data_IF_177907877340
#
_entry.id   IF_177907877340
#
_cell.length_a   1.000
_cell.length_b   1.000
_cell.length_c   1.000
_cell.angle_alpha   90.00
_cell.angle_beta   90.00
_cell.angle_gamma   90.00
#
_symmetry.space_group_name_H-M   'P 1'
#
loop_
_entity.id
_entity.type
_entity.pdbx_description
1 polymer ?
#
# COMPACT_ATOMS: atom_id res chain seq x y z
N UNK A 1 53.48 8.27 16.68
CA UNK A 1 52.35 8.40 15.38
C UNK A 1 51.24 8.20 15.23
N UNK A 2 51.57 6.50 15.13
CA UNK A 2 50.71 5.51 14.54
C UNK A 2 49.69 4.99 15.68
N UNK A 3 50.23 4.85 16.96
CA UNK A 3 49.47 4.14 18.31
C UNK A 3 48.85 5.52 18.52
N UNK A 4 49.07 6.80 18.32
CA UNK A 4 47.98 7.57 18.80
C UNK A 4 46.95 8.21 17.78
N UNK A 5 47.20 7.93 16.29
CA UNK A 5 45.98 8.21 15.66
C UNK A 5 45.34 6.38 15.99
N UNK A 6 45.83 5.52 16.17
CA UNK A 6 44.89 4.41 16.49
C UNK A 6 44.17 4.49 18.07
N UNK A 7 44.66 5.20 18.85
CA UNK A 7 44.11 5.49 19.77
C UNK A 7 42.84 6.30 19.87
N UNK A 8 43.05 7.68 18.81
CA UNK A 8 42.49 8.31 18.77
C UNK A 8 40.57 7.75 18.08
N UNK A 9 41.24 7.13 17.01
CA UNK A 9 40.06 6.16 15.79
C UNK A 9 39.36 5.32 16.85
N UNK A 10 40.04 4.14 18.23
CA UNK A 10 39.89 3.61 19.43
C UNK A 10 38.31 4.14 19.78
N UNK A 11 38.88 5.55 20.50
CA UNK A 11 38.12 6.49 21.23
C UNK A 11 36.34 6.80 20.25
N UNK A 12 36.76 7.33 18.86
CA UNK A 12 35.40 7.84 17.98
C UNK A 12 34.75 6.85 17.90
N UNK A 13 34.83 5.53 17.41
CA UNK A 13 34.35 4.08 17.58
C UNK A 13 34.17 4.09 18.70
N UNK A 14 34.46 3.89 19.55
CA UNK A 14 33.49 3.62 21.14
C UNK A 14 32.33 4.72 21.42
N UNK A 15 33.09 5.97 20.90
CA UNK A 15 31.90 7.08 21.37
C UNK A 15 30.44 6.92 20.13
N UNK A 16 30.85 6.46 19.38
CA UNK A 16 29.35 5.83 18.46
C UNK A 16 28.71 4.59 18.71
N UNK A 17 29.76 3.91 19.40
CA UNK A 17 29.06 2.59 19.89
C UNK A 17 28.09 2.58 21.01
N UNK A 18 28.75 3.61 21.61
CA UNK A 18 27.98 4.34 22.80
C UNK A 18 26.34 5.04 22.77
N UNK A 19 26.72 5.62 21.48
CA UNK A 19 25.65 6.22 21.19
C UNK A 19 24.79 5.71 20.57
N UNK A 20 24.94 4.68 19.82
CA UNK A 20 23.92 3.61 18.78
C UNK A 20 23.69 2.31 19.86
N UNK A 21 24.29 2.44 20.97
CA UNK A 21 23.94 1.48 22.20
C UNK A 21 22.66 1.69 23.13
N UNK A 22 22.65 3.78 23.69
CA UNK A 22 22.01 4.11 24.00
C UNK A 22 20.68 4.60 22.68
N UNK A 23 20.70 4.89 22.01
CA UNK A 23 19.40 4.73 20.93
C UNK A 23 19.05 3.56 20.85
N UNK A 24 19.63 2.66 20.64
CA UNK A 24 19.02 1.12 20.35
C UNK A 24 18.28 0.82 22.30
N UNK A 25 18.63 0.93 22.82
CA UNK A 25 17.79 1.46 24.47
C UNK A 25 17.14 1.68 25.10
N UNK A 26 17.22 2.95 23.88
CA UNK A 26 15.86 4.38 24.63
C UNK A 26 14.61 3.58 23.24
N UNK A 27 14.56 2.94 22.17
CA UNK A 27 13.92 2.66 21.41
C UNK A 27 13.07 1.46 21.53
N UNK A 28 13.85 0.38 22.36
CA UNK A 28 13.52 -0.60 23.23
C UNK A 28 12.68 -0.43 24.06
N UNK A 29 12.62 0.78 25.33
CA UNK A 29 11.96 1.36 26.14
C UNK A 29 10.54 1.44 25.64
N UNK A 30 10.82 2.53 24.61
CA UNK A 30 9.51 3.26 24.19
C UNK A 30 8.57 2.17 22.88
N UNK A 31 9.13 1.15 22.35
CA UNK A 31 8.58 0.03 22.13
C UNK A 31 7.86 -0.89 22.59
N UNK A 32 8.26 -0.93 23.86
CA UNK A 32 7.85 -1.76 25.17
C UNK A 32 6.58 -0.85 26.02
N UNK A 33 6.60 0.77 25.84
CA UNK A 33 5.56 1.28 26.81
C UNK A 33 4.60 1.83 25.56
N UNK A 34 4.93 1.71 24.72
CA UNK A 34 3.98 1.55 23.19
C UNK A 34 3.40 -0.01 22.92
N UNK A 35 3.67 -1.11 23.47
CA UNK A 35 2.85 -2.23 23.44
C UNK A 35 2.31 -2.25 24.62
N UNK A 36 2.53 -1.84 25.85
CA UNK A 36 1.64 -2.06 27.12
C UNK A 36 0.39 -1.09 26.66
N UNK A 37 0.69 0.05 26.25
CA UNK A 37 -0.15 1.10 25.51
C UNK A 37 -1.50 0.30 24.77
N UNK A 38 -0.97 -0.18 23.80
CA UNK A 38 -1.82 -0.78 22.51
C UNK A 38 -2.61 -1.84 23.47
N UNK A 39 -2.28 -2.62 24.51
CA UNK A 39 -2.44 -4.13 25.27
C UNK A 39 -3.81 -3.49 26.14
N UNK A 40 -3.58 -1.92 26.58
CA UNK A 40 -4.22 -1.31 27.45
C UNK A 40 -5.76 -0.82 26.37
N UNK A 41 -5.78 -0.20 25.41
CA UNK A 41 -6.40 0.03 24.05
C UNK A 41 -7.49 -1.23 23.62
N UNK A 42 -6.71 -1.94 23.60
CA UNK A 42 -7.64 -3.61 23.34
C UNK A 42 -8.31 -3.93 24.37
N UNK A 43 -7.98 -3.75 25.37
CA UNK A 43 -8.89 -4.58 26.78
C UNK A 43 -10.03 -3.49 26.82
N UNK A 44 -9.96 -1.77 26.55
CA UNK A 44 -11.04 -1.41 26.58
C UNK A 44 -11.93 -1.01 25.30
N UNK A 45 -11.33 -1.80 24.07
CA UNK A 45 -12.28 -1.66 23.13
C UNK A 45 -13.31 -3.15 22.89
N UNK A 46 -12.46 -3.92 23.74
CA UNK A 46 -13.59 -5.40 23.81
C UNK A 46 -14.78 -5.20 24.88
N UNK A 47 -14.33 -4.20 26.15
CA UNK A 47 -15.29 -3.72 26.96
C UNK A 47 -16.33 -2.67 26.64
N UNK A 48 -15.96 -1.84 25.54
CA UNK A 48 -16.86 -1.20 24.40
C UNK A 48 -17.98 -1.72 23.58
N UNK A 49 -16.86 -2.56 23.11
CA UNK A 49 -17.91 -3.13 22.15
C UNK A 49 -19.45 -4.14 22.91
N UNK A 50 -18.92 -5.25 24.06
CA UNK A 50 -19.88 -5.26 24.67
C UNK A 50 -20.88 -4.60 25.04
N UNK A 51 -20.76 -3.80 25.82
CA UNK A 51 -21.58 -2.36 25.93
C UNK A 51 -22.26 -2.00 24.92
N UNK A 52 -21.52 -1.94 23.71
CA UNK A 52 -22.68 -1.21 22.42
C UNK A 52 -23.39 -2.38 21.83
N UNK A 53 -23.23 -3.68 22.16
CA UNK A 53 -23.82 -4.52 21.59
C UNK A 53 -25.39 -5.03 22.64
N UNK A 54 -25.45 -4.07 23.75
CA UNK A 54 -26.65 -4.23 24.57
C UNK A 54 -27.38 -3.19 24.66
N UNK A 55 -27.37 -2.36 24.33
CA UNK A 55 -28.21 -1.04 24.24
C UNK A 55 -28.58 -0.69 22.84
N UNK A 56 -30.33 -0.64 23.14
CA UNK A 56 -31.31 -0.46 21.96
C UNK A 56 -31.25 1.03 21.15
N UNK A 57 -30.50 2.32 22.32
CA UNK A 57 -31.08 3.45 22.22
C UNK A 57 -30.27 4.32 21.55
N UNK A 58 -29.80 5.23 20.92
CA UNK A 58 -29.02 5.93 20.54
C UNK A 58 -28.41 6.89 21.41
N UNK A 59 -27.88 6.38 22.61
CA UNK A 59 -27.03 7.32 23.59
C UNK A 59 -25.45 7.22 23.60
N UNK A 60 -25.24 6.14 22.05
CA UNK A 60 -23.78 5.77 22.31
C UNK A 60 -22.87 6.20 20.75
N UNK A 61 -23.23 7.62 20.61
CA UNK A 61 -22.37 8.10 19.15
C UNK A 61 -21.22 8.31 19.66
N UNK A 62 -20.79 8.54 20.93
CA UNK A 62 -19.17 8.96 21.62
C UNK A 62 -18.64 7.69 21.08
N UNK A 63 -18.93 6.55 21.89
CA UNK A 63 -18.38 5.39 21.91
C UNK A 63 -17.67 4.75 20.39
N UNK A 64 -19.00 5.09 19.83
CA UNK A 64 -19.14 4.63 18.00
C UNK A 64 -17.98 5.60 17.37
N UNK A 65 -18.00 6.79 18.06
CA UNK A 65 -17.00 7.54 17.11
C UNK A 65 -15.62 6.84 17.66
N UNK A 66 -15.33 7.43 18.84
CA UNK A 66 -14.36 6.72 19.63
C UNK A 66 -13.56 5.24 19.38
N UNK A 67 -14.44 4.29 18.84
CA UNK A 67 -14.05 2.72 18.23
C UNK A 67 -13.70 3.49 17.23
N UNK A 68 -14.29 4.10 15.91
CA UNK A 68 -13.67 4.32 14.74
C UNK A 68 -12.44 5.01 14.82
N UNK A 69 -12.61 6.29 15.79
CA UNK A 69 -10.91 6.80 15.88
C UNK A 69 -9.86 5.85 15.87
N UNK A 70 -9.92 4.80 16.87
CA UNK A 70 -9.05 3.97 17.54
C UNK A 70 -8.21 3.06 16.71
N UNK A 71 -9.77 2.43 15.60
CA UNK A 71 -8.85 1.57 14.82
C UNK A 71 -8.23 2.25 13.57
N UNK A 72 -9.01 3.67 13.39
CA UNK A 72 -8.00 4.71 12.65
C UNK A 72 -6.39 4.60 12.81
N UNK A 73 -6.33 4.66 14.29
CA UNK A 73 -5.59 5.11 14.67
C UNK A 73 -4.19 3.70 14.77
N UNK A 74 -5.10 2.73 15.15
CA UNK A 74 -4.25 1.32 14.54
C UNK A 74 -3.58 0.96 13.79
N UNK A 75 -4.62 1.23 12.52
CA UNK A 75 -4.40 1.46 10.99
C UNK A 75 -2.94 2.41 10.73
N UNK A 76 -2.62 3.54 11.46
CA UNK A 76 -1.60 4.09 10.87
C UNK A 76 -0.60 3.94 11.57
N UNK A 77 -0.60 3.35 12.35
CA UNK A 77 0.42 2.17 13.32
C UNK A 77 1.04 1.17 12.43
N UNK A 78 -0.12 0.47 11.88
CA UNK A 78 0.12 -0.67 11.12
C UNK A 78 1.02 -0.36 9.99
N UNK A 79 0.56 0.72 8.88
CA UNK A 79 1.24 1.64 8.21
C UNK A 79 2.42 1.74 8.23
N UNK A 80 2.75 2.27 9.48
CA UNK A 80 4.53 2.60 9.83
C UNK A 80 5.46 1.53 10.11
N UNK A 81 4.28 0.54 10.53
CA UNK A 81 5.31 -0.76 10.74
C UNK A 81 5.63 -1.66 9.65
N UNK A 82 4.80 -1.87 8.49
CA UNK A 82 5.21 -2.15 6.92
C UNK A 82 5.75 -1.25 6.91
N UNK A 83 6.21 -0.52 6.56
CA UNK A 83 7.22 1.05 5.14
C UNK A 83 8.36 0.68 6.47
N UNK A 84 8.64 1.17 8.31
CA UNK A 84 9.60 0.27 8.71
C UNK A 84 10.38 -1.20 8.46
N UNK A 85 9.55 -2.11 8.33
CA UNK A 85 9.99 -3.13 8.25
C UNK A 85 10.64 -3.98 6.54
N UNK A 86 10.01 -2.99 5.78
CA UNK A 86 9.82 -2.85 4.30
C UNK A 86 11.48 -2.60 3.92
N UNK A 87 11.61 -1.40 4.60
CA UNK A 87 13.09 -0.64 4.74
C UNK A 87 14.04 -1.59 5.16
N UNK A 88 13.74 -2.84 6.40
CA UNK A 88 14.80 -3.14 7.34
C UNK A 88 15.10 -4.33 6.42
N UNK A 89 14.19 -5.26 6.32
CA UNK A 89 13.96 -6.90 5.51
C UNK A 89 13.96 -7.26 4.83
N UNK A 90 14.74 -7.66 3.60
CA UNK A 90 14.46 -8.01 2.77
C UNK A 90 14.24 -9.62 2.42
N UNK A 91 13.47 -9.37 3.89
CA UNK A 91 12.72 -11.44 4.04
C UNK A 91 11.25 -11.42 4.90
N UNK A 92 10.50 -12.11 3.96
CA UNK A 92 9.34 -12.60 4.39
C UNK A 92 8.14 -11.73 5.93
N UNK A 93 7.67 -11.02 5.22
CA UNK A 93 6.78 -10.53 5.88
C UNK A 93 5.66 -11.38 6.79
N UNK A 94 5.50 -10.97 8.32
CA UNK A 94 4.65 -11.95 8.85
C UNK A 94 2.69 -10.95 8.42
N UNK A 95 2.16 -12.11 8.19
CA UNK A 95 1.14 -12.07 7.75
C UNK A 95 0.02 -11.21 8.86
N UNK A 96 0.21 -9.46 9.15
CA UNK A 96 -1.10 -9.45 9.73
C UNK A 96 -2.30 -10.18 9.30
N UNK A 97 -3.78 -9.85 9.95
CA UNK A 97 -4.96 -10.08 9.39
C UNK A 97 -5.28 -8.80 8.88
N UNK A 98 -4.83 -8.89 7.76
CA UNK A 98 -4.79 -7.77 6.70
C UNK A 98 -6.52 -7.50 6.60
N UNK A 99 -6.52 -6.39 7.24
CA UNK A 99 -8.30 -5.28 6.96
C UNK A 99 -8.15 -5.03 5.29
N UNK A 100 -9.17 -6.24 4.90
CA UNK A 100 -9.35 -5.95 3.13
C UNK A 100 -9.76 -4.65 3.24
N UNK A 101 -8.95 -3.72 2.19
CA UNK A 101 -9.46 -2.25 2.09
C UNK A 101 -10.12 -2.44 0.83
N UNK A 102 -11.32 -2.07 0.26
CA UNK A 102 -11.51 -2.24 -1.48
C UNK A 102 -11.42 -0.60 -1.58
N UNK A 103 -11.18 -0.01 -2.72
CA UNK A 103 -11.41 1.04 -3.15
C UNK A 103 -12.50 1.17 -4.32
N UNK A 104 -13.40 1.66 -4.01
CA UNK A 104 -14.58 1.88 -4.58
C UNK A 104 -14.82 2.83 -5.27
N UNK A 105 -14.99 2.82 -6.61
CA UNK A 105 -15.44 4.28 -7.61
C UNK A 105 -17.09 3.79 -8.14
N UNK A 106 -18.15 4.40 -6.96
CA UNK A 106 -19.45 4.25 -7.60
C UNK A 106 -19.62 4.75 -9.09
N UNK A 107 -21.32 4.24 -9.62
CA UNK A 107 -21.65 5.05 -10.59
C UNK A 107 -21.66 6.14 -11.13
N UNK A 108 -21.39 6.70 -12.28
CA UNK A 108 -21.08 8.03 -12.35
C UNK A 108 -20.43 9.30 -11.36
N UNK A 109 -19.50 8.56 -10.68
CA UNK A 109 -18.22 8.93 -10.16
C UNK A 109 -17.54 8.96 -11.01
N UNK A 110 -16.94 10.63 -10.83
CA UNK A 110 -15.69 11.31 -11.63
C UNK A 110 -16.26 11.26 -13.15
N UNK A 111 -17.49 11.89 -13.83
CA UNK A 111 -17.67 11.68 -14.78
C UNK A 111 -17.11 12.54 -15.75
N UNK A 112 -16.19 13.75 -15.41
CA UNK A 112 -15.30 14.69 -16.03
C UNK A 112 -13.71 13.94 -16.15
N UNK A 113 -13.17 12.94 -15.19
CA UNK A 113 -11.86 12.62 -15.27
C UNK A 113 -11.06 12.10 -16.29
N UNK A 114 -10.07 12.43 -17.02
CA UNK A 114 -9.67 11.85 -17.65
C UNK A 114 -8.42 11.27 -17.27
N UNK A 115 -7.81 11.69 -16.05
CA UNK A 115 -6.79 10.83 -15.20
C UNK A 115 -6.53 10.29 -14.51
N UNK A 116 -6.30 9.38 -13.85
CA UNK A 116 -6.13 9.20 -12.53
C UNK A 116 -4.95 7.72 -12.32
N UNK A 117 -4.26 8.88 -11.01
CA UNK A 117 -3.60 7.83 -10.58
C UNK A 117 -3.47 7.12 -9.09
N UNK A 118 -3.47 5.83 -9.17
CA UNK A 118 -3.52 4.99 -7.68
C UNK A 118 -2.19 4.72 -7.70
N UNK A 119 -1.45 5.48 -6.12
CA UNK A 119 0.22 5.23 -5.62
C UNK A 119 -0.02 4.68 -4.56
N UNK A 120 0.69 3.43 -4.24
CA UNK A 120 0.82 3.33 -2.64
C UNK A 120 0.00 3.11 -1.44
N UNK A 121 -1.35 2.65 -2.40
CA UNK A 121 -2.36 2.17 -1.64
C UNK A 121 -2.21 0.82 -1.17
N UNK A 122 -1.28 0.69 -0.74
CA UNK A 122 -0.91 -0.78 0.14
C UNK A 122 -1.76 -1.44 1.10
N UNK A 123 -2.75 -0.98 1.52
CA UNK A 123 -3.79 -1.13 2.15
C UNK A 123 -4.80 -2.01 1.55
N UNK A 124 -4.71 -1.30 0.25
CA UNK A 124 -5.92 -1.45 -0.77
C UNK A 124 -6.04 -3.07 -1.42
N UNK A 125 -6.61 -4.15 -1.59
CA UNK A 125 -5.93 -5.15 -1.87
C UNK A 125 -7.32 -5.64 -3.53
N UNK A 126 -8.17 -4.89 -3.38
CA UNK A 126 -9.69 -4.71 -4.38
C UNK A 126 -9.59 -3.58 -4.84
N UNK A 127 -9.81 -3.38 -6.17
CA UNK A 127 -10.58 -2.14 -6.50
C UNK A 127 -11.70 -2.68 -7.29
N UNK A 128 -13.01 -1.89 -7.21
CA UNK A 128 -14.21 -1.78 -7.45
C UNK A 128 -14.55 -0.84 -8.33
N UNK A 129 -14.43 -0.82 -9.83
CA UNK A 129 -15.39 0.36 -10.71
C UNK A 129 -16.50 -0.05 -11.08
N UNK A 130 -18.11 0.46 -10.63
CA UNK A 130 -19.18 0.16 -10.91
C UNK A 130 -19.28 0.69 -12.87
N UNK A 131 -20.35 0.37 -13.32
CA UNK A 131 -21.30 0.84 -14.81
C UNK A 131 -20.98 2.01 -14.43
N UNK A 132 -20.63 3.01 -15.66
CA UNK A 132 -20.61 4.21 -15.31
C UNK A 132 -20.17 5.25 -14.39
N UNK A 133 -19.00 4.62 -14.03
CA UNK A 133 -17.92 5.26 -13.17
C UNK A 133 -16.96 5.59 -14.23
N UNK A 134 -16.29 6.76 -13.85
CA UNK A 134 -14.45 6.94 -14.57
C UNK A 134 -15.38 7.04 -16.04
N UNK A 135 -16.26 7.23 -16.78
CA UNK A 135 -16.87 7.14 -18.03
C UNK A 135 -15.69 7.61 -19.33
N UNK A 136 -14.99 8.96 -18.90
CA UNK A 136 -14.25 10.28 -19.72
C UNK A 136 -12.71 9.48 -19.23
N UNK A 137 -12.35 8.60 -18.34
CA UNK A 137 -10.77 8.67 -18.15
C UNK A 137 -9.77 7.55 -19.08
N UNK A 138 -9.08 8.64 -19.83
CA UNK A 138 -7.97 8.03 -20.66
C UNK A 138 -7.12 7.41 -20.53
N UNK A 139 -6.21 7.61 -19.00
CA UNK A 139 -4.89 7.72 -18.47
C UNK A 139 -5.45 6.90 -17.10
N UNK A 140 -5.08 5.82 -17.38
CA UNK A 140 -4.97 5.00 -15.73
C UNK A 140 -3.74 4.49 -15.09
N UNK A 141 -2.79 4.98 -14.14
CA UNK A 141 -1.52 4.58 -13.81
C UNK A 141 -2.22 4.14 -12.33
N UNK A 142 -1.10 2.70 -12.22
CA UNK A 142 -1.14 1.97 -11.26
C UNK A 142 0.09 1.82 -10.20
N UNK A 143 0.59 2.71 -9.37
CA UNK A 143 2.00 2.52 -8.99
C UNK A 143 2.00 1.88 -7.60
N UNK A 144 3.15 0.81 -7.43
CA UNK A 144 3.35 0.45 -5.91
C UNK A 144 2.21 -0.08 -5.43
N UNK A 145 0.89 -0.80 -5.78
CA UNK A 145 -0.07 -1.48 -5.10
C UNK A 145 0.33 -2.70 -4.37
N UNK A 146 1.33 -3.09 -3.68
CA UNK A 146 1.69 -4.05 -2.56
C UNK A 146 0.80 -5.37 -2.69
N UNK A 147 -0.66 -5.29 -2.09
CA UNK A 147 -1.62 -6.26 -2.14
C UNK A 147 -2.53 -6.43 -3.38
N UNK A 148 -2.31 -5.60 -4.18
CA UNK A 148 -3.76 -5.62 -4.99
C UNK A 148 -2.76 -7.04 -5.96
N UNK A 149 -4.20 -7.99 -6.18
CA UNK A 149 -3.92 -9.27 -6.66
C UNK A 149 -4.60 -9.41 -7.68
N UNK A 150 -5.60 -8.37 -7.95
CA UNK A 150 -5.62 -9.09 -9.34
C UNK A 150 -6.34 -7.64 -10.39
N UNK A 151 -6.32 -7.46 -11.41
CA UNK A 151 -7.26 -6.57 -11.81
C UNK A 151 -8.44 -6.17 -11.86
N UNK A 152 -9.01 -4.85 -12.17
CA UNK A 152 -10.57 -4.61 -11.56
C UNK A 152 -11.15 -5.19 -12.63
N UNK A 153 -12.28 -5.89 -12.78
CA UNK A 153 -13.03 -5.89 -14.13
C UNK A 153 -13.50 -4.91 -15.05
N UNK A 154 -14.00 -3.82 -13.47
CA UNK A 154 -14.44 -2.39 -14.28
C UNK A 154 -14.11 -1.45 -14.99
N UNK A 155 -12.30 -2.13 -15.01
CA UNK A 155 -11.57 -1.36 -16.11
C UNK A 155 -12.12 -1.87 -17.64
N UNK A 156 -12.66 -2.91 -17.89
CA UNK A 156 -13.36 -3.42 -19.40
C UNK A 156 -14.10 -2.66 -20.07
N UNK A 157 -14.98 -2.21 -18.77
CA UNK A 157 -15.68 -0.82 -18.90
C UNK A 157 -15.77 0.46 -19.33
N UNK A 158 -14.25 0.66 -19.16
CA UNK A 158 -13.71 2.34 -19.57
C UNK A 158 -13.49 2.25 -21.08
N UNK A 159 -14.44 2.24 -22.13
CA UNK A 159 -14.44 2.62 -23.47
C UNK A 159 -13.57 3.44 -23.87
N UNK A 160 -13.51 4.81 -23.09
CA UNK A 160 -12.58 5.78 -23.48
C UNK A 160 -10.90 5.27 -22.78
N UNK A 161 -10.58 4.51 -22.36
CA UNK A 161 -9.50 4.28 -21.72
C UNK A 161 -8.22 4.09 -22.90
N UNK A 162 -7.05 4.84 -22.80
CA UNK A 162 -6.17 4.61 -24.15
C UNK A 162 -5.13 4.58 -23.49
N UNK A 163 -4.51 4.32 -22.02
CA UNK A 163 -3.53 4.58 -21.20
C UNK A 163 -3.81 3.41 -20.13
N UNK A 164 -3.48 2.43 -20.21
CA UNK A 164 -3.11 1.65 -18.86
C UNK A 164 -1.41 1.47 -18.30
N UNK A 165 -1.21 2.00 -17.24
CA UNK A 165 0.23 1.99 -16.61
C UNK A 165 0.14 1.13 -15.53
N UNK A 166 1.25 0.14 -15.39
CA UNK A 166 1.28 -0.25 -14.40
C UNK A 166 2.95 -0.26 -13.55
N UNK A 167 3.08 0.15 -12.91
CA UNK A 167 4.44 0.24 -12.09
C UNK A 167 4.60 -0.14 -10.98
N UNK A 168 5.79 -0.85 -11.31
CA UNK A 168 6.45 -1.69 -9.49
C UNK A 168 5.29 -2.65 -9.14
N UNK A 169 4.17 -3.33 -10.02
CA UNK A 169 3.37 -4.11 -9.11
C UNK A 169 4.17 -5.51 -9.16
N UNK A 170 3.08 -6.19 -7.86
CA UNK A 170 3.80 -7.40 -7.54
C UNK A 170 3.82 -8.44 -8.67
N UNK A 171 4.49 -9.59 -9.00
CA UNK A 171 4.54 -10.49 -9.57
C UNK A 171 3.56 -11.15 -10.01
N UNK A 172 2.71 -11.64 -9.05
CA UNK A 172 1.87 -12.72 -9.46
C UNK A 172 0.77 -11.95 -10.05
N UNK A 173 0.61 -10.15 -9.95
CA UNK A 173 -0.19 -9.60 -10.73
C UNK A 173 0.04 -9.20 -12.09
N UNK A 174 1.53 -9.21 -12.18
CA UNK A 174 2.25 -8.89 -13.62
C UNK A 174 1.84 -10.56 -14.63
N UNK A 175 2.19 -11.49 -14.10
CA UNK A 175 1.46 -12.89 -14.62
C UNK A 175 -0.03 -12.88 -14.85
N UNK A 176 -0.63 -12.39 -13.91
CA UNK A 176 -2.46 -12.46 -14.39
C UNK A 176 -2.71 -11.74 -15.75
N UNK A 177 -1.94 -10.66 -15.96
CA UNK A 177 -1.85 -9.75 -17.41
C UNK A 177 -1.19 -10.31 -18.70
N UNK A 178 -0.88 -11.60 -18.90
CA UNK A 178 0.58 -11.53 -20.03
C UNK A 178 -0.59 -11.92 -20.92
N UNK A 179 -0.76 -12.16 -22.03
CA UNK A 179 -1.12 -12.33 -22.91
C UNK A 179 -1.57 -13.93 -22.66
N UNK A 180 -0.77 -14.65 -23.01
CA UNK A 180 -0.58 -16.39 -23.31
C UNK A 180 -1.08 -17.21 -22.17
N UNK A 181 -1.10 -16.55 -20.86
CA UNK A 181 -2.01 -17.28 -19.70
C UNK A 181 -2.31 -16.68 -18.48
N UNK A 182 -2.42 -15.37 -18.56
CA UNK A 182 -3.04 -14.35 -17.94
C UNK A 182 -4.73 -14.75 -17.53
N UNK A 183 -5.02 -14.61 -16.51
CA UNK A 183 -6.66 -14.86 -16.51
C UNK A 183 -7.15 -14.06 -16.54
N UNK A 184 -6.31 -12.69 -16.46
CA UNK A 184 -6.75 -11.34 -16.51
C UNK A 184 -6.64 -10.47 -17.65
N UNK A 185 -6.00 -11.06 -18.63
CA UNK A 185 -5.55 -10.60 -19.75
C UNK A 185 -6.72 -9.74 -20.56
N UNK A 186 -7.80 -10.33 -20.52
CA UNK A 186 -9.30 -10.27 -21.84
C UNK A 186 -9.86 -8.99 -20.72
N UNK A 187 -9.64 -8.50 -19.64
CA UNK A 187 -10.19 -7.04 -18.92
C UNK A 187 -9.42 -6.26 -19.52
N UNK A 188 -7.91 -5.70 -19.85
CA UNK A 188 -7.58 -5.07 -20.62
C UNK A 188 -7.23 -5.27 -21.89
N UNK A 189 -7.46 -6.18 -22.61
CA UNK A 189 -7.08 -6.54 -24.01
C UNK A 189 -7.62 -5.57 -25.31
N UNK A 190 -8.52 -4.51 -24.75
CA UNK A 190 -9.35 -3.82 -25.40
C UNK A 190 -8.56 -2.25 -25.03
N UNK A 191 -7.47 -1.91 -24.18
CA UNK A 191 -7.15 -1.00 -24.52
C UNK A 191 -5.37 -0.77 -25.32
N UNK A 192 -5.62 0.46 -25.88
CA UNK A 192 -4.78 0.48 -26.86
C UNK A 192 -2.81 -0.04 -26.17
N UNK A 193 -2.89 0.72 -25.70
CA UNK A 193 -1.64 1.34 -24.87
C UNK A 193 -1.55 0.62 -23.03
N UNK A 194 -0.82 -0.90 -23.30
CA UNK A 194 -0.57 -1.23 -21.47
C UNK A 194 0.90 -1.33 -21.56
N UNK A 195 1.39 -0.78 -20.62
CA UNK A 195 2.64 -0.89 -20.07
C UNK A 195 2.83 -1.64 -18.51
N UNK A 196 3.82 -2.18 -18.20
CA UNK A 196 4.44 -2.72 -17.22
C UNK A 196 5.37 -2.11 -17.04
N UNK A 197 5.80 -1.44 -15.85
CA UNK A 197 7.15 -0.71 -16.06
C UNK A 197 7.87 -1.33 -14.40
N UNK A 198 8.97 -1.59 -14.49
CA UNK A 198 9.92 -2.05 -13.40
C UNK A 198 11.08 -1.19 -13.21
N UNK A 199 11.18 -0.50 -11.99
CA UNK A 199 12.14 -0.15 -11.26
C UNK A 199 13.79 -0.78 -11.51
N UNK A 200 14.50 -0.14 -11.75
CA UNK A 200 15.92 -1.05 -12.16
C UNK A 200 17.11 -0.43 -11.92
N UNK A 201 16.92 0.87 -11.31
CA UNK A 201 18.18 1.79 -11.71
C UNK A 201 18.39 2.85 -9.87
N UNK A 202 19.57 3.60 -9.87
CA UNK A 202 19.53 4.44 -8.90
C UNK A 202 19.06 5.72 -8.93
N UNK A 203 18.30 6.18 -9.95
CA UNK A 203 17.64 6.99 -10.75
C UNK A 203 15.76 7.16 -10.43
N UNK A 204 15.47 8.34 -10.59
CA UNK A 204 13.77 7.91 -10.09
C UNK A 204 13.16 7.36 -12.11
N UNK A 205 14.00 7.75 -12.79
CA UNK A 205 13.57 7.43 -13.89
C UNK A 205 14.01 5.96 -15.25
N UNK A 206 14.40 5.58 -13.95
CA UNK A 206 15.18 3.88 -14.23
C UNK A 206 14.60 2.85 -14.30
N UNK A 207 13.26 2.64 -15.05
CA UNK A 207 12.45 2.36 -15.56
C UNK A 207 12.50 0.91 -16.77
N UNK A 208 12.65 -0.34 -16.43
CA UNK A 208 12.46 -1.47 -17.25
C UNK A 208 11.13 -1.53 -17.76
N UNK A 209 10.17 -1.05 -19.52
CA UNK A 209 9.24 -0.85 -19.79
C UNK A 209 8.72 -2.05 -20.42
N UNK A 210 8.16 -2.73 -20.63
CA UNK A 210 7.59 -4.16 -21.04
C UNK A 210 6.03 -3.69 -21.50
N UNK A 211 6.10 -3.43 -22.83
CA UNK A 211 4.77 -3.16 -23.07
C UNK A 211 3.83 -4.96 -23.30
N UNK A 212 2.63 -4.65 -22.99
CA UNK A 212 1.70 -5.87 -22.95
C UNK A 212 0.91 -5.85 -24.46
N UNK A 213 0.65 -5.20 -25.02
CA UNK A 213 0.52 -5.39 -26.30
C UNK A 213 0.00 -3.62 -26.94
N UNK A 214 0.43 -3.29 -28.02
CA UNK A 214 0.25 -2.10 -28.84
C UNK A 214 -0.51 -2.49 -29.30
N UNK A 215 -2.05 -1.96 -29.81
CA UNK A 215 -2.38 -1.96 -30.86
C UNK A 215 -1.86 -1.13 -31.62
N UNK A 216 -1.02 -1.07 -32.99
CA UNK A 216 -0.88 -0.01 -33.92
C UNK A 216 -1.87 -0.31 -34.63
N UNK A 217 -2.76 0.56 -34.80
CA UNK A 217 -3.93 1.01 -35.72
C UNK A 217 -3.11 1.93 -36.75
N UNK A 218 -1.95 1.20 -37.34
CA UNK A 218 -1.15 2.24 -38.40
C UNK A 218 -2.71 2.14 -39.50
N UNK A 219 -3.40 3.49 -40.15
CA UNK A 219 -3.85 3.37 -41.12
C UNK A 219 -3.32 4.53 -41.71
#
# INVERSE_FOLDING_TARGET
MAETAVSISLEEVFQILKKETNLLRGIHKDFSDTRDELESIQTFLKDADRRAAADEANTNDGIRTWVKQVREASFRIEDVVYEYLRVIHVGTMPSLPTMVKILHFQSRGFPKLKQLELSRLNRVNSVVIEEGALVCLEHFTIIKMSHLKKVSSGIKALENLKVLDFISMPTEFVESIVPENGQDYQIINHVPLVFVRHWIGLKVSDYKVRSIHSSSKDS
#
